data_IF_904835635260
#
_entry.id   IF_904835635260
#
_cell.length_a   1.000
_cell.length_b   1.000
_cell.length_c   1.000
_cell.angle_alpha   90.00
_cell.angle_beta   90.00
_cell.angle_gamma   90.00
#
_symmetry.space_group_name_H-M   'P 1'
#
loop_
_entity.id
_entity.type
_entity.pdbx_description
1 polymer ?
#
# COMPACT_ATOMS: atom_id res chain seq x y z
N UNK A 1 -29.90 -50.66 -50.25
CA UNK A 1 -30.25 -49.74 -49.80
C UNK A 1 -29.20 -49.19 -48.74
N UNK A 2 -28.23 -48.37 -49.41
CA UNK A 2 -26.75 -48.14 -48.47
C UNK A 2 -26.83 -46.76 -47.74
N UNK A 3 -27.03 -46.30 -46.58
CA UNK A 3 -27.35 -45.23 -46.20
C UNK A 3 -26.43 -43.90 -46.32
N UNK A 4 -26.16 -42.52 -46.93
CA UNK A 4 -24.93 -41.82 -47.63
C UNK A 4 -24.30 -41.21 -45.94
N UNK A 5 -22.84 -41.75 -45.98
CA UNK A 5 -22.02 -41.10 -44.77
C UNK A 5 -22.29 -39.65 -44.72
N UNK A 6 -22.25 -38.82 -43.35
CA UNK A 6 -22.34 -37.76 -43.24
C UNK A 6 -20.86 -37.68 -43.03
N UNK A 7 -20.66 -36.18 -44.08
CA UNK A 7 -18.92 -35.50 -43.78
C UNK A 7 -18.80 -34.62 -42.89
N UNK A 8 -17.99 -34.77 -42.17
CA UNK A 8 -17.33 -33.73 -40.76
C UNK A 8 -17.82 -32.00 -41.15
N UNK A 9 -17.69 -31.57 -40.46
CA UNK A 9 -17.97 -30.18 -40.30
C UNK A 9 -16.85 -29.58 -40.78
N UNK A 10 -16.89 -28.58 -42.01
CA UNK A 10 -15.53 -27.60 -42.16
C UNK A 10 -15.02 -27.33 -40.48
N UNK A 11 -13.90 -27.39 -40.12
CA UNK A 11 -12.82 -26.36 -39.38
C UNK A 11 -13.35 -25.16 -39.55
N UNK A 12 -13.44 -24.22 -39.12
CA UNK A 12 -13.42 -23.08 -38.97
C UNK A 12 -11.82 -22.61 -38.35
N UNK A 13 -11.46 -22.18 -39.18
CA UNK A 13 -10.11 -21.48 -38.94
C UNK A 13 -10.64 -20.09 -38.44
N UNK A 14 -10.17 -19.95 -37.19
CA UNK A 14 -10.27 -19.21 -36.24
C UNK A 14 -8.62 -18.47 -36.66
N UNK A 15 -8.94 -16.89 -36.34
CA UNK A 15 -7.58 -16.55 -36.75
C UNK A 15 -6.95 -16.22 -35.20
N UNK A 16 -5.68 -16.55 -35.26
CA UNK A 16 -5.19 -16.74 -33.82
C UNK A 16 -5.19 -15.33 -32.99
N UNK A 17 -5.69 -15.03 -31.82
CA UNK A 17 -5.67 -13.80 -30.97
C UNK A 17 -4.25 -12.94 -30.74
N UNK A 18 -4.28 -12.00 -30.82
CA UNK A 18 -2.89 -11.61 -30.62
C UNK A 18 -2.08 -11.65 -29.31
N UNK A 19 -2.83 -12.24 -28.54
CA UNK A 19 -2.06 -13.07 -27.16
C UNK A 19 -1.39 -14.23 -27.50
N UNK A 20 -1.60 -14.95 -28.37
CA UNK A 20 -1.76 -16.29 -29.13
C UNK A 20 -0.17 -16.17 -30.36
N UNK A 21 -0.12 -14.80 -30.83
CA UNK A 21 0.49 -14.56 -31.76
C UNK A 21 1.59 -14.10 -30.94
N UNK A 22 1.73 -13.56 -29.94
CA UNK A 22 2.63 -12.69 -29.21
C UNK A 22 3.53 -13.88 -28.26
N UNK A 23 2.43 -14.84 -27.90
CA UNK A 23 3.03 -16.03 -27.36
C UNK A 23 3.92 -16.89 -28.22
N UNK A 24 3.27 -17.26 -29.28
CA UNK A 24 4.28 -17.76 -30.51
C UNK A 24 5.56 -17.25 -30.87
N UNK A 25 5.78 -15.90 -30.53
CA UNK A 25 6.96 -15.06 -30.85
C UNK A 25 7.43 -15.18 -29.45
N UNK A 26 7.21 -14.91 -28.57
CA UNK A 26 7.99 -15.61 -26.89
C UNK A 26 8.47 -16.48 -27.40
N UNK A 27 8.02 -17.61 -27.76
CA UNK A 27 8.08 -19.24 -27.57
C UNK A 27 9.75 -19.11 -28.72
N UNK A 28 9.19 -18.75 -29.76
CA UNK A 28 10.47 -18.48 -30.79
C UNK A 28 11.71 -18.00 -29.99
N UNK A 29 11.73 -16.91 -29.33
CA UNK A 29 12.51 -16.34 -29.08
C UNK A 29 13.45 -16.74 -27.62
N UNK A 30 12.56 -17.12 -26.79
CA UNK A 30 12.88 -18.52 -25.75
C UNK A 30 13.79 -19.98 -26.82
N UNK A 31 13.62 -20.36 -27.35
CA UNK A 31 14.33 -21.66 -28.02
C UNK A 31 15.63 -20.98 -28.50
N UNK A 32 15.37 -19.60 -29.42
CA UNK A 32 16.55 -19.11 -29.81
C UNK A 32 18.10 -18.64 -28.97
N UNK A 33 17.57 -17.90 -27.87
CA UNK A 33 18.38 -17.33 -26.55
C UNK A 33 18.21 -18.33 -25.17
N UNK A 34 17.68 -18.83 -24.36
CA UNK A 34 17.37 -19.22 -23.18
C UNK A 34 16.61 -20.46 -22.70
N UNK A 35 15.99 -21.17 -23.70
CA UNK A 35 15.02 -21.93 -22.57
C UNK A 35 15.81 -22.98 -22.90
N UNK A 36 15.58 -23.86 -21.55
CA UNK A 36 16.26 -24.50 -21.35
C UNK A 36 16.38 -26.40 -21.71
N UNK A 37 15.76 -26.50 -22.73
CA UNK A 37 15.80 -27.37 -23.17
C UNK A 37 17.00 -27.83 -24.34
N UNK A 38 17.08 -26.63 -25.03
CA UNK A 38 17.64 -26.04 -26.31
C UNK A 38 19.47 -25.93 -26.10
N UNK A 39 20.29 -27.25 -26.35
CA UNK A 39 21.62 -27.34 -26.06
C UNK A 39 22.59 -26.00 -26.91
N UNK A 40 22.36 -25.60 -28.13
CA UNK A 40 22.86 -24.52 -28.54
C UNK A 40 21.74 -23.16 -28.65
N UNK A 41 22.70 -22.48 -27.83
CA UNK A 41 21.53 -20.92 -27.86
C UNK A 41 22.74 -19.73 -28.54
N UNK A 42 21.62 -18.47 -29.20
CA UNK A 42 22.92 -17.27 -29.64
C UNK A 42 23.43 -16.90 -28.52
N UNK A 43 24.42 -16.27 -29.12
CA UNK A 43 25.15 -15.18 -27.76
C UNK A 43 24.47 -14.46 -27.23
N UNK A 44 24.12 -13.53 -26.14
CA UNK A 44 23.64 -12.75 -24.91
C UNK A 44 23.22 -11.18 -26.05
N UNK A 45 22.25 -10.84 -26.09
CA UNK A 45 21.55 -9.52 -27.04
C UNK A 45 21.33 -8.93 -26.28
N UNK A 46 20.77 -7.63 -26.04
CA UNK A 46 20.09 -6.48 -25.43
C UNK A 46 18.44 -6.60 -25.64
N UNK A 47 17.32 -8.14 -25.88
CA UNK A 47 16.31 -7.99 -26.27
C UNK A 47 15.67 -8.14 -25.11
N UNK A 48 15.03 -7.18 -24.34
CA UNK A 48 14.23 -6.94 -23.51
C UNK A 48 12.41 -6.98 -23.99
N UNK A 49 12.24 -8.35 -24.21
CA UNK A 49 10.60 -8.45 -24.68
C UNK A 49 9.27 -7.76 -23.32
N UNK A 50 8.18 -7.04 -24.73
CA UNK A 50 7.18 -6.28 -24.28
C UNK A 50 6.55 -6.98 -22.88
N UNK A 51 5.91 -6.05 -21.94
CA UNK A 51 5.26 -6.37 -21.14
C UNK A 51 3.69 -7.01 -20.54
N UNK A 52 3.61 -7.55 -22.48
CA UNK A 52 2.19 -7.73 -22.70
C UNK A 52 1.81 -9.36 -22.80
N UNK A 53 3.21 -10.06 -22.26
CA UNK A 53 2.73 -11.67 -22.49
C UNK A 53 3.56 -12.15 -21.31
N UNK A 54 3.76 -12.08 -19.77
CA UNK A 54 4.33 -12.81 -18.67
C UNK A 54 4.24 -14.22 -18.26
N UNK A 55 3.00 -14.66 -18.75
CA UNK A 55 2.99 -16.11 -18.46
C UNK A 55 3.94 -16.92 -19.41
N UNK A 56 3.71 -17.18 -20.59
CA UNK A 56 4.93 -17.29 -21.38
C UNK A 56 6.33 -17.36 -21.17
N UNK A 57 6.43 -16.19 -20.93
CA UNK A 57 8.13 -15.47 -19.99
C UNK A 57 8.70 -16.61 -19.13
N UNK A 58 7.11 -16.18 -18.12
CA UNK A 58 7.85 -17.20 -16.62
C UNK A 58 7.66 -18.50 -17.32
N UNK A 59 7.36 -19.59 -17.88
CA UNK A 59 6.97 -20.87 -18.14
C UNK A 59 8.73 -21.10 -18.69
N UNK A 60 9.00 -19.89 -19.79
CA UNK A 60 10.26 -20.32 -20.31
C UNK A 60 11.70 -19.90 -19.51
N UNK A 61 11.59 -19.88 -18.27
CA UNK A 61 12.97 -19.79 -17.71
C UNK A 61 13.51 -17.94 -17.78
N UNK A 62 12.99 -17.28 -18.08
CA UNK A 62 13.47 -15.79 -18.87
C UNK A 62 14.34 -14.96 -17.70
N UNK A 63 14.49 -15.12 -16.38
CA UNK A 63 14.92 -14.51 -15.34
C UNK A 63 15.86 -15.54 -15.28
N UNK A 64 15.79 -16.63 -14.90
CA UNK A 64 16.98 -17.70 -14.88
C UNK A 64 17.92 -17.82 -16.15
N UNK A 65 17.40 -17.82 -16.67
CA UNK A 65 18.92 -18.33 -18.17
C UNK A 65 18.86 -17.26 -19.12
N UNK A 66 18.39 -15.78 -18.77
CA UNK A 66 18.69 -14.61 -19.62
C UNK A 66 18.69 -13.44 -18.92
N UNK A 67 17.70 -13.02 -17.97
CA UNK A 67 17.99 -11.76 -17.52
C UNK A 67 19.07 -11.88 -16.33
N UNK A 68 18.74 -12.28 -15.36
CA UNK A 68 20.00 -12.18 -14.06
C UNK A 68 20.85 -12.83 -14.36
N UNK A 69 21.70 -14.06 -15.06
CA UNK A 69 23.13 -14.27 -15.67
C UNK A 69 23.30 -13.41 -16.13
N UNK A 70 22.88 -12.41 -17.33
CA UNK A 70 23.54 -11.46 -17.95
C UNK A 70 23.72 -10.07 -17.60
N UNK A 71 22.95 -9.87 -15.88
CA UNK A 71 22.68 -8.78 -15.76
C UNK A 71 23.86 -8.32 -15.30
N UNK A 72 24.46 -6.74 -15.58
CA UNK A 72 25.59 -6.06 -15.21
C UNK A 72 25.45 -4.29 -15.32
N UNK A 73 25.61 -3.72 -14.07
CA UNK A 73 25.30 -2.27 -14.19
C UNK A 73 25.21 -1.59 -15.71
N UNK A 74 26.19 -1.68 -16.25
CA UNK A 74 26.54 -0.68 -17.56
C UNK A 74 25.08 -1.35 -18.63
N UNK A 75 24.37 -2.71 -18.61
CA UNK A 75 23.28 -3.17 -19.50
C UNK A 75 22.04 -2.59 -18.76
N UNK A 76 21.87 -2.12 -17.52
CA UNK A 76 20.61 -1.47 -16.30
C UNK A 76 20.14 -0.20 -17.21
N UNK A 77 19.09 -0.87 -17.89
CA UNK A 77 17.92 0.01 -18.61
C UNK A 77 16.29 -0.04 -18.01
N UNK A 78 15.90 1.03 -18.22
CA UNK A 78 14.66 0.92 -18.16
C UNK A 78 13.61 -0.57 -17.55
N UNK A 79 13.75 -0.75 -18.91
CA UNK A 79 13.61 -1.91 -19.90
C UNK A 79 13.51 -3.12 -18.85
N UNK A 80 15.12 -3.56 -18.99
CA UNK A 80 15.55 -4.47 -17.74
C UNK A 80 15.46 -4.31 -16.24
N UNK A 81 15.31 -3.24 -15.91
CA UNK A 81 14.75 -2.79 -14.36
C UNK A 81 13.24 -3.95 -13.91
N UNK A 82 12.72 -2.90 -15.30
CA UNK A 82 11.08 -2.86 -15.12
C UNK A 82 10.81 -4.89 -15.13
N UNK A 83 11.53 -5.23 -16.19
CA UNK A 83 11.25 -6.83 -16.75
C UNK A 83 11.39 -7.64 -15.52
N UNK A 84 12.78 -7.37 -14.61
CA UNK A 84 13.46 -8.07 -13.21
C UNK A 84 11.86 -8.39 -12.78
N UNK A 85 11.43 -7.26 -12.40
CA UNK A 85 10.45 -6.88 -11.03
C UNK A 85 9.43 -7.61 -11.82
N UNK A 86 8.76 -7.72 -13.51
CA UNK A 86 7.61 -8.54 -13.50
C UNK A 86 7.85 -9.49 -12.95
N UNK A 87 9.20 -10.26 -13.42
CA UNK A 87 9.34 -11.91 -13.51
C UNK A 87 9.12 -11.81 -11.96
N UNK A 88 9.68 -11.45 -11.06
CA UNK A 88 9.85 -11.87 -10.09
C UNK A 88 8.23 -11.51 -8.91
N UNK A 89 7.42 -10.55 -9.75
CA UNK A 89 6.22 -10.43 -9.18
C UNK A 89 5.44 -11.74 -9.54
N UNK A 90 5.69 -12.14 -10.83
CA UNK A 90 5.08 -13.29 -11.49
C UNK A 90 4.82 -14.73 -10.82
N UNK A 91 5.86 -14.70 -10.30
CA UNK A 91 6.76 -15.65 -9.79
C UNK A 91 6.15 -15.86 -8.24
N UNK A 92 5.65 -14.39 -7.22
CA UNK A 92 5.30 -14.94 -6.74
C UNK A 92 3.41 -14.61 -6.56
N UNK A 93 3.06 -14.59 -7.58
CA UNK A 93 1.35 -14.85 -7.88
C UNK A 93 1.42 -16.21 -7.98
N UNK A 94 2.42 -16.87 -9.30
CA UNK A 94 2.08 -18.55 -9.14
C UNK A 94 2.56 -19.49 -7.65
N UNK A 95 3.26 -18.51 -6.71
CA UNK A 95 3.53 -19.03 -5.16
C UNK A 95 4.80 -20.33 -5.86
N UNK A 96 5.54 -19.44 -6.64
CA UNK A 96 7.11 -20.48 -6.76
C UNK A 96 8.15 -19.48 -6.10
N UNK A 97 9.30 -20.32 -5.74
CA UNK A 97 10.29 -19.27 -5.43
C UNK A 97 11.19 -18.64 -6.49
N UNK A 98 10.92 -17.13 -5.69
CA UNK A 98 11.19 -16.18 -6.55
C UNK A 98 13.01 -15.75 -6.59
N UNK A 99 13.45 -15.97 -5.35
CA UNK A 99 14.57 -15.33 -4.77
C UNK A 99 16.07 -16.42 -5.31
N UNK A 100 16.13 -17.49 -5.95
CA UNK A 100 17.12 -18.12 -5.77
C UNK A 100 18.08 -18.08 -7.41
N UNK A 101 17.62 -17.23 -7.99
CA UNK A 101 18.47 -16.83 -9.33
C UNK A 101 19.37 -16.10 -8.24
N UNK A 102 18.76 -14.84 -7.87
CA UNK A 102 19.66 -14.37 -7.18
C UNK A 102 20.62 -14.55 -6.14
N UNK A 103 20.11 -15.39 -5.33
CA UNK A 103 21.21 -16.00 -4.45
C UNK A 103 22.19 -16.66 -5.39
N UNK A 104 22.17 -16.97 -6.43
CA UNK A 104 23.28 -17.68 -7.02
C UNK A 104 24.32 -16.97 -7.78
N UNK A 105 23.64 -15.70 -7.92
CA UNK A 105 24.98 -14.53 -8.28
C UNK A 105 24.05 -13.32 -7.40
N UNK A 106 24.66 -13.08 -6.23
CA UNK A 106 24.35 -11.70 -5.96
C UNK A 106 24.75 -10.23 -6.07
N UNK A 107 26.17 -10.48 -6.79
CA UNK A 107 26.77 -9.20 -6.80
C UNK A 107 26.47 -7.96 -7.21
N UNK A 108 25.63 -7.94 -7.94
CA UNK A 108 24.85 -7.09 -8.30
C UNK A 108 23.83 -6.22 -8.36
N UNK A 109 23.25 -7.87 -7.04
CA UNK A 109 21.62 -7.19 -6.99
C UNK A 109 21.28 -5.63 -6.19
N UNK A 110 22.43 -5.31 -5.27
CA UNK A 110 22.21 -4.10 -4.48
C UNK A 110 22.84 -2.67 -5.37
N UNK A 111 23.03 -3.12 -6.32
CA UNK A 111 23.17 -1.89 -7.33
C UNK A 111 21.43 -2.51 -8.37
N UNK A 112 21.34 -3.01 -8.49
CA UNK A 112 19.61 -3.50 -8.88
C UNK A 112 18.74 -2.97 -8.10
N UNK A 113 18.84 -3.04 -6.54
CA UNK A 113 18.02 -2.30 -5.99
C UNK A 113 17.83 -1.53 -5.49
N UNK A 114 19.03 -0.50 -5.99
CA UNK A 114 19.02 0.62 -5.54
C UNK A 114 18.47 1.97 -6.75
N UNK A 115 18.92 0.70 -8.03
CA UNK A 115 17.77 1.43 -9.01
C UNK A 115 16.05 1.40 -8.97
N UNK A 116 15.92 0.24 -8.31
CA UNK A 116 14.60 0.17 -8.07
C UNK A 116 14.33 1.28 -7.28
N UNK A 117 14.71 1.65 -6.11
CA UNK A 117 14.24 2.64 -5.23
C UNK A 117 14.74 4.29 -5.75
N UNK A 118 15.23 4.35 -6.95
CA UNK A 118 15.24 5.78 -7.48
C UNK A 118 14.06 5.76 -8.46
N UNK A 119 13.85 4.42 -9.07
CA UNK A 119 12.36 4.40 -9.82
C UNK A 119 11.18 4.71 -9.37
N UNK A 120 11.01 4.08 -8.08
CA UNK A 120 10.09 4.29 -7.51
C UNK A 120 10.11 5.36 -7.53
N UNK A 121 10.71 6.32 -6.87
CA UNK A 121 10.89 7.64 -6.88
C UNK A 121 10.08 8.55 -7.59
N UNK A 122 10.69 8.34 -8.96
CA UNK A 122 10.56 9.33 -10.21
C UNK A 122 9.53 10.17 -10.52
N UNK A 123 9.89 11.54 -10.70
CA UNK A 123 8.73 12.31 -10.83
C UNK A 123 7.65 11.96 -12.04
N UNK A 124 6.80 12.87 -12.17
CA UNK A 124 5.93 12.91 -13.09
C UNK A 124 6.42 13.35 -14.64
N UNK A 125 7.50 13.65 -15.27
CA UNK A 125 8.49 13.82 -16.08
C UNK A 125 9.50 13.20 -16.55
N UNK A 126 10.00 12.01 -15.65
CA UNK A 126 10.39 10.57 -15.77
C UNK A 126 9.35 10.41 -16.65
N UNK A 127 10.31 8.80 -17.45
CA UNK A 127 10.03 8.10 -18.21
C UNK A 127 9.46 7.00 -17.73
N UNK A 128 9.25 7.19 -16.57
CA UNK A 128 8.46 5.82 -15.73
C UNK A 128 7.18 5.94 -15.27
N UNK A 129 6.20 5.15 -16.10
CA UNK A 129 5.23 6.04 -15.90
C UNK A 129 4.50 5.31 -14.31
N UNK A 130 3.42 5.62 -13.88
CA UNK A 130 2.38 5.55 -12.67
C UNK A 130 1.66 4.17 -12.64
N UNK A 131 2.36 3.38 -13.69
CA UNK A 131 1.38 2.43 -13.71
C UNK A 131 2.82 0.96 -13.20
N UNK A 132 3.79 1.36 -14.19
CA UNK A 132 5.22 0.96 -13.76
C UNK A 132 5.31 1.00 -12.49
N UNK A 133 5.53 1.99 -11.77
CA UNK A 133 5.85 2.43 -10.56
C UNK A 133 4.92 1.57 -9.94
N UNK A 134 4.14 1.39 -9.99
CA UNK A 134 3.22 0.38 -9.31
C UNK A 134 3.70 -1.27 -9.38
N UNK A 135 4.24 -1.44 -10.41
CA UNK A 135 4.79 -3.14 -10.35
C UNK A 135 6.19 -2.72 -9.67
N UNK A 136 6.43 -1.60 -9.39
CA UNK A 136 8.01 -1.57 -8.74
C UNK A 136 7.52 -1.61 -7.18
N UNK A 137 6.15 -1.18 -6.67
CA UNK A 137 5.87 -1.26 -5.62
C UNK A 137 5.49 -2.73 -5.18
N UNK A 138 4.75 -3.33 -5.75
CA UNK A 138 4.14 -5.12 -5.31
C UNK A 138 6.04 -5.11 -5.18
N UNK A 139 7.02 -4.95 -6.10
CA UNK A 139 8.53 -5.81 -6.28
C UNK A 139 9.27 -5.27 -4.26
N UNK A 140 8.67 -4.37 -4.30
CA UNK A 140 9.22 -3.46 -3.19
C UNK A 140 8.18 -4.26 -1.55
N UNK A 141 7.06 -4.16 -2.10
CA UNK A 141 6.42 -5.29 -0.77
C UNK A 141 7.04 -6.59 -0.68
N UNK A 142 6.91 -7.34 -2.02
CA UNK A 142 7.63 -8.65 -1.95
C UNK A 142 8.86 -8.67 -1.01
N UNK A 143 9.85 -7.81 -1.20
CA UNK A 143 11.20 -7.65 -1.37
C UNK A 143 11.23 -7.49 0.69
N UNK A 144 9.98 -6.44 1.23
CA UNK A 144 10.01 -6.67 2.60
C UNK A 144 9.28 -7.54 3.29
N UNK A 145 8.54 -8.34 2.75
CA UNK A 145 8.15 -9.74 3.23
C UNK A 145 8.83 -10.75 3.24
N UNK A 146 9.77 -10.77 2.33
CA UNK A 146 10.99 -11.25 2.28
C UNK A 146 12.05 -11.00 3.19
N UNK A 147 12.42 -11.01 4.14
CA UNK A 147 13.38 -10.57 5.25
C UNK A 147 14.31 -11.95 6.11
N UNK A 148 13.41 -12.74 5.83
CA UNK A 148 14.24 -13.90 5.68
C UNK A 148 15.28 -14.77 4.51
N UNK A 149 15.53 -13.98 3.75
CA UNK A 149 16.61 -14.13 2.72
C UNK A 149 17.69 -12.90 3.12
N UNK A 150 18.69 -13.62 3.02
CA UNK A 150 19.84 -12.85 3.84
C UNK A 150 20.46 -11.99 3.11
N UNK A 151 20.26 -12.02 1.14
CA UNK A 151 20.33 -10.97 0.32
C UNK A 151 19.59 -9.46 0.25
N UNK A 152 18.25 -10.40 0.56
CA UNK A 152 17.27 -9.44 0.42
C UNK A 152 17.66 -8.20 2.06
N UNK A 153 17.50 -9.06 3.15
CA UNK A 153 17.40 -8.51 4.14
C UNK A 153 18.66 -7.43 4.79
N UNK A 154 20.10 -7.70 3.78
CA UNK A 154 21.25 -6.75 3.82
C UNK A 154 20.63 -4.96 3.31
N UNK A 155 19.73 -5.36 1.91
CA UNK A 155 19.29 -4.03 1.41
C UNK A 155 18.23 -3.25 2.43
N UNK A 156 17.62 -4.19 2.65
CA UNK A 156 15.62 -3.68 3.68
C UNK A 156 16.35 -2.92 4.66
N UNK A 157 17.58 -3.61 5.40
CA UNK A 157 17.77 -2.90 6.87
C UNK A 157 18.40 -1.32 7.01
N UNK A 158 18.71 -1.02 5.50
CA UNK A 158 19.01 0.38 5.44
C UNK A 158 17.96 1.34 5.81
N UNK A 159 16.72 0.67 4.74
CA UNK A 159 15.47 1.42 4.99
C UNK A 159 14.62 1.19 6.27
N UNK A 160 14.99 0.70 6.81
CA UNK A 160 14.17 0.72 8.37
C UNK A 160 14.61 0.51 9.23
N UNK A 161 16.15 0.75 9.77
CA UNK A 161 17.14 0.63 10.70
C UNK A 161 16.36 2.36 11.55
N UNK A 162 17.01 2.91 12.88
CA UNK A 162 16.89 3.90 13.69
C UNK A 162 16.89 5.00 12.55
N UNK A 163 18.11 4.81 11.64
CA UNK A 163 18.57 6.32 10.99
C UNK A 163 17.33 6.72 9.98
N UNK A 164 16.47 5.83 9.54
CA UNK A 164 15.44 6.30 9.25
C UNK A 164 14.64 7.67 9.47
N UNK A 165 14.51 8.08 11.08
CA UNK A 165 14.32 9.18 11.87
C UNK A 165 15.04 10.29 11.09
N UNK A 166 16.26 10.07 10.40
CA UNK A 166 16.31 11.43 9.68
C UNK A 166 15.31 12.32 8.29
N UNK A 167 13.79 11.14 8.76
CA UNK A 167 12.87 11.64 7.59
C UNK A 167 12.05 11.78 8.32
N UNK A 168 12.01 12.40 9.79
CA UNK A 168 10.75 12.80 10.97
C UNK A 168 10.95 14.40 11.08
N UNK A 169 10.09 15.29 11.27
CA UNK A 169 10.65 17.23 11.18
C UNK A 169 11.52 16.52 12.67
N UNK A 170 12.29 17.82 12.74
CA UNK A 170 13.27 17.67 14.03
C UNK A 170 12.54 18.24 15.34
N UNK A 171 11.62 18.57 15.37
CA UNK A 171 10.53 18.68 16.82
C UNK A 171 9.99 17.57 17.31
N UNK A 172 9.76 16.43 16.37
CA UNK A 172 9.19 15.44 16.72
C UNK A 172 10.61 14.06 16.69
N UNK A 173 11.12 14.35 16.08
CA UNK A 173 12.69 13.39 16.42
C UNK A 173 13.23 13.85 18.05
N UNK A 174 13.20 15.04 18.50
CA UNK A 174 13.95 15.65 19.62
C UNK A 174 12.68 15.33 20.60
N UNK A 175 11.42 15.10 20.43
CA UNK A 175 10.31 14.74 20.98
C UNK A 175 10.96 13.12 21.71
N UNK A 176 10.58 11.96 20.10
CA UNK A 176 10.82 10.91 21.01
C UNK A 176 12.44 10.62 21.34
N UNK A 177 13.67 10.88 21.35
CA UNK A 177 14.72 10.95 22.01
C UNK A 177 14.65 11.17 23.47
N UNK A 178 13.57 12.33 23.49
CA UNK A 178 13.18 12.71 24.86
C UNK A 178 12.54 11.48 25.85
N UNK A 179 11.67 10.74 24.81
CA UNK A 179 10.78 10.14 25.44
C UNK A 179 11.53 8.66 25.93
N UNK A 180 12.33 8.34 24.79
CA UNK A 180 13.04 7.23 25.48
C UNK A 180 15.20 7.28 25.05
N UNK A 181 15.73 7.86 26.39
CA UNK A 181 16.64 8.52 26.65
C UNK A 181 17.87 7.61 25.87
N UNK A 182 17.67 6.21 26.03
CA UNK A 182 18.81 5.32 25.80
C UNK A 182 18.72 5.33 24.18
N UNK A 183 17.88 5.74 23.20
CA UNK A 183 18.20 5.65 21.77
C UNK A 183 18.96 7.35 21.61
N UNK A 184 18.75 8.00 22.26
CA UNK A 184 19.70 9.82 22.42
C UNK A 184 20.85 9.24 21.99
N UNK A 185 21.53 8.18 22.83
CA UNK A 185 23.14 7.62 22.78
C UNK A 185 23.34 6.75 21.30
N UNK A 186 22.11 5.80 20.81
CA UNK A 186 22.59 5.65 19.81
C UNK A 186 22.30 6.62 18.43
N UNK A 187 21.46 7.22 18.80
CA UNK A 187 21.50 8.40 17.36
C UNK A 187 22.71 9.20 17.33
N UNK A 188 23.25 9.56 18.41
CA UNK A 188 24.74 10.40 18.75
C UNK A 188 25.97 9.65 17.50
N UNK A 189 25.48 8.07 18.25
CA UNK A 189 26.96 7.34 17.51
C UNK A 189 26.90 7.46 16.11
N UNK A 190 25.09 7.10 15.75
CA UNK A 190 25.01 7.05 13.92
C UNK A 190 25.41 8.34 13.43
N UNK A 191 25.36 9.56 14.10
CA UNK A 191 25.56 10.85 13.33
C UNK A 191 27.27 10.83 13.54
N UNK A 192 27.95 10.78 14.43
CA UNK A 192 29.68 10.24 14.78
C UNK A 192 29.88 9.19 13.47
N UNK A 193 29.42 8.24 13.06
CA UNK A 193 29.71 7.41 12.12
C UNK A 193 29.50 8.04 10.58
N UNK A 194 28.24 8.43 10.62
CA UNK A 194 27.77 9.66 9.42
C UNK A 194 29.23 10.65 9.23
N UNK A 195 29.62 11.33 10.04
CA UNK A 195 30.98 12.29 9.72
C UNK A 195 31.54 11.83 9.40
N UNK A 196 32.50 10.21 9.72
CA UNK A 196 33.49 10.18 8.95
C UNK A 196 33.32 9.09 8.03
N UNK A 197 31.95 9.28 7.49
CA UNK A 197 31.58 8.78 5.62
C UNK A 197 32.58 9.59 4.71
N UNK A 198 32.89 9.22 3.35
CA UNK A 198 32.79 9.79 2.12
C UNK A 198 31.97 10.45 1.85
N UNK A 199 31.81 11.75 1.29
CA UNK A 199 30.50 12.57 0.92
C UNK A 199 29.56 11.93 -0.02
N UNK A 200 30.07 10.76 -0.93
CA UNK A 200 28.99 10.41 -1.57
C UNK A 200 28.86 9.21 -1.07
N UNK A 201 28.90 8.39 -0.30
CA UNK A 201 28.50 7.68 0.40
C UNK A 201 27.15 7.99 1.40
N UNK A 202 27.80 9.14 1.85
CA UNK A 202 26.98 9.51 3.21
C UNK A 202 25.96 10.21 2.46
N UNK A 203 25.84 10.80 1.36
CA UNK A 203 24.70 11.36 0.38
C UNK A 203 23.87 9.85 -0.14
N UNK A 204 24.67 9.09 -0.66
CA UNK A 204 23.50 7.75 -1.04
C UNK A 204 22.94 7.09 0.46
N UNK A 205 23.28 7.19 1.50
CA UNK A 205 23.08 6.19 2.53
C UNK A 205 21.97 7.60 3.09
N UNK A 206 21.87 8.61 3.12
CA UNK A 206 20.82 9.73 3.36
C UNK A 206 19.41 9.59 2.22
N UNK A 207 19.87 8.93 0.81
CA UNK A 207 18.75 8.73 0.26
C UNK A 207 17.89 7.75 1.00
N UNK A 208 18.63 6.40 0.70
CA UNK A 208 18.48 5.29 1.64
C UNK A 208 17.18 5.75 3.01
N UNK A 209 17.98 6.18 3.79
CA UNK A 209 17.22 6.58 5.28
C UNK A 209 15.93 7.13 5.06
N UNK A 210 15.97 7.93 3.74
CA UNK A 210 14.52 8.94 3.23
C UNK A 210 13.54 8.47 2.47
N UNK A 211 13.98 7.24 1.86
CA UNK A 211 12.91 6.63 1.09
C UNK A 211 11.96 6.32 1.07
N UNK A 212 11.54 5.66 2.53
CA UNK A 212 10.10 5.85 3.01
C UNK A 212 9.47 6.93 3.11
N UNK A 213 10.14 7.93 4.22
CA UNK A 213 9.31 9.24 3.97
C UNK A 213 9.17 9.81 2.98
N UNK A 214 10.16 10.02 1.65
CA UNK A 214 10.23 10.40 0.46
C UNK A 214 9.18 9.27 -0.26
N UNK A 215 8.62 8.56 -0.05
CA UNK A 215 7.62 7.62 -1.09
C UNK A 215 5.95 7.70 -0.31
N UNK A 216 6.01 8.34 0.65
CA UNK A 216 4.95 8.61 1.00
C UNK A 216 4.70 10.39 0.92
N UNK A 217 5.21 10.83 0.76
CA UNK A 217 5.14 12.11 0.28
C UNK A 217 4.62 11.83 -1.06
N UNK A 218 5.54 11.45 -1.77
CA UNK A 218 4.99 11.13 -3.11
C UNK A 218 3.74 10.53 -3.32
N UNK A 219 3.19 9.76 -2.48
CA UNK A 219 2.16 8.53 -2.64
C UNK A 219 0.79 10.13 -1.91
N UNK A 220 1.16 10.85 -1.27
CA UNK A 220 0.02 11.86 -0.71
C UNK A 220 -0.15 12.89 -2.09
N UNK A 221 0.71 12.99 -2.63
CA UNK A 221 0.78 14.24 -3.83
C UNK A 221 -0.08 13.36 -5.27
N UNK A 222 0.53 12.09 -5.22
CA UNK A 222 -0.40 11.26 -6.06
C UNK A 222 -2.05 11.00 -5.80
N UNK A 223 -2.36 10.95 -4.58
CA UNK A 223 -3.67 10.85 -4.15
C UNK A 223 -4.31 12.46 -3.95
N UNK A 224 -3.48 13.34 -3.67
CA UNK A 224 -4.43 14.94 -3.35
C UNK A 224 -4.59 14.94 -4.99
N UNK A 225 -4.21 14.62 -6.50
CA UNK A 225 -4.19 14.95 -7.47
C UNK A 225 -5.41 14.11 -8.67
N UNK A 226 -5.99 13.68 -7.41
CA UNK A 226 -7.37 12.77 -7.74
C UNK A 226 -8.27 13.56 -7.43
N UNK A 227 -9.05 14.32 -8.52
CA UNK A 227 -10.11 15.22 -8.44
C UNK A 227 -11.14 14.20 -8.08
N UNK A 228 -12.65 15.26 -7.57
CA UNK A 228 -13.90 14.22 -7.61
C UNK A 228 -14.68 14.13 -8.83
N UNK A 229 -14.62 15.34 -9.68
CA UNK A 229 -15.34 15.50 -11.07
C UNK A 229 -14.52 15.10 -12.29
N UNK A 230 -13.30 15.10 -12.07
CA UNK A 230 -12.62 14.58 -13.57
C UNK A 230 -12.72 13.31 -13.53
N UNK A 231 -12.33 12.64 -14.71
CA UNK A 231 -12.42 11.34 -15.43
C UNK A 231 -11.00 11.00 -14.73
N UNK A 232 -11.40 9.73 -14.01
CA UNK A 232 -10.56 9.27 -13.17
C UNK A 232 -9.67 8.06 -13.68
N UNK A 233 -8.13 8.47 -13.71
CA UNK A 233 -7.29 7.76 -14.56
C UNK A 233 -7.08 6.12 -13.15
N UNK A 234 -7.58 5.30 -13.76
CA UNK A 234 -7.54 3.79 -13.19
C UNK A 234 -5.84 3.75 -12.45
N UNK A 235 -4.68 3.87 -13.43
CA UNK A 235 -3.70 3.65 -12.79
C UNK A 235 -3.34 4.62 -11.60
N UNK A 236 -3.78 5.86 -11.36
CA UNK A 236 -3.74 6.50 -9.90
C UNK A 236 -4.33 5.58 -8.57
N UNK A 237 -5.70 5.25 -8.78
CA UNK A 237 -6.26 4.23 -8.15
C UNK A 237 -5.67 2.79 -7.57
N UNK A 238 -5.52 2.03 -8.28
CA UNK A 238 -3.91 1.38 -8.74
C UNK A 238 -2.70 1.44 -7.38
N UNK A 239 -1.79 2.57 -7.89
CA UNK A 239 -0.86 2.50 -7.49
C UNK A 239 -1.61 3.61 -5.64
N UNK A 240 -2.45 3.80 -5.49
CA UNK A 240 -2.96 4.38 -4.03
C UNK A 240 -3.25 2.95 -3.08
N UNK A 241 -4.02 2.00 -4.27
CA UNK A 241 -4.42 0.41 -3.43
C UNK A 241 -3.16 -0.46 -2.65
N UNK A 242 -2.43 -0.29 -4.03
CA UNK A 242 -0.92 -0.77 -3.84
C UNK A 242 -0.01 -0.47 -2.59
N UNK A 243 -0.05 1.06 -2.98
CA UNK A 243 0.73 1.88 -1.69
C UNK A 243 0.36 1.40 -0.36
N UNK A 244 -1.20 1.11 -0.03
CA UNK A 244 -1.50 1.11 1.04
C UNK A 244 -1.65 -0.06 1.75
N UNK A 245 -1.35 -1.02 0.64
CA UNK A 245 -1.26 -2.48 0.94
C UNK A 245 0.32 -2.35 1.56
N UNK A 246 1.03 -2.20 0.61
CA UNK A 246 2.66 -1.91 1.40
C UNK A 246 2.72 -1.28 2.78
N UNK A 247 1.88 -0.13 3.00
CA UNK A 247 1.98 0.38 4.29
C UNK A 247 1.70 -0.50 5.25
N UNK A 248 0.40 -1.47 4.97
CA UNK A 248 -0.64 -2.22 5.86
C UNK A 248 0.98 -3.42 5.84
N UNK A 249 1.83 -3.77 5.08
CA UNK A 249 2.70 -5.02 5.46
C UNK A 249 3.96 -4.53 6.03
N UNK A 250 4.08 -3.43 5.61
CA UNK A 250 5.13 -2.89 7.20
C UNK A 250 4.78 -2.62 8.49
N UNK A 251 3.42 -2.39 8.16
CA UNK A 251 3.39 -1.96 9.86
C UNK A 251 2.76 -3.53 10.77
N UNK A 252 2.56 -4.44 9.94
CA UNK A 252 1.93 -5.89 10.28
C UNK A 252 3.19 -6.21 11.13
N UNK A 253 4.19 -6.25 10.39
CA UNK A 253 5.84 -6.94 11.02
C UNK A 253 6.71 -5.81 11.69
N UNK A 254 6.70 -6.83 13.01
CA UNK A 254 7.61 -5.94 13.78
C UNK A 254 9.02 -5.29 13.39
N UNK A 255 10.07 -6.29 12.31
CA UNK A 255 11.21 -5.60 11.90
C UNK A 255 10.92 -4.40 11.23
N UNK A 256 9.86 -4.27 10.41
CA UNK A 256 9.83 -2.96 9.67
C UNK A 256 9.05 -1.82 10.18
N UNK A 257 7.94 -2.58 11.58
CA UNK A 257 7.40 -1.65 11.82
C UNK A 257 7.97 -0.41 13.23
N UNK A 258 8.70 -1.27 13.88
CA UNK A 258 9.01 -0.85 15.01
C UNK A 258 9.98 0.90 14.80
N UNK A 259 10.53 1.29 14.26
CA UNK A 259 10.65 2.51 13.45
C UNK A 259 9.94 3.24 12.64
N UNK A 260 9.78 2.48 11.74
CA UNK A 260 8.53 3.24 10.30
C UNK A 260 7.21 3.80 11.10
N UNK A 261 6.60 2.82 11.89
CA UNK A 261 5.21 3.68 12.65
C UNK A 261 5.24 4.73 13.02
N UNK A 262 6.00 5.60 14.17
CA UNK A 262 7.00 6.75 14.29
C UNK A 262 6.78 7.91 12.73
N UNK A 263 7.50 7.27 11.69
CA UNK A 263 7.62 8.10 10.26
C UNK A 263 6.01 8.17 9.79
N UNK A 264 4.84 7.21 9.59
CA UNK A 264 3.81 7.09 9.15
C UNK A 264 3.28 7.62 9.72
N UNK A 265 3.12 8.27 11.53
CA UNK A 265 2.44 9.11 12.33
C UNK A 265 2.87 10.67 11.78
N UNK A 266 4.13 10.63 12.34
CA UNK A 266 4.48 12.05 11.49
C UNK A 266 4.52 12.74 10.30
N UNK A 267 3.73 11.59 9.26
CA UNK A 267 3.59 11.95 7.71
C UNK A 267 2.14 12.54 7.64
N UNK A 268 0.84 12.28 8.69
CA UNK A 268 -0.42 12.29 8.83
C UNK A 268 -0.81 11.08 7.66
N UNK A 269 -0.09 10.66 7.05
CA UNK A 269 -1.00 9.71 6.07
C UNK A 269 -2.22 9.39 6.07
N UNK A 270 -2.62 8.43 7.18
CA UNK A 270 -4.21 8.31 7.40
C UNK A 270 -5.32 9.37 7.56
N UNK A 271 -4.63 10.73 8.08
CA UNK A 271 -5.52 11.82 7.99
C UNK A 271 -5.54 11.78 6.81
N UNK A 272 -4.65 12.22 5.95
CA UNK A 272 -4.61 12.75 4.50
C UNK A 272 -5.82 11.63 3.14
N UNK A 273 -5.39 10.16 3.54
CA UNK A 273 -6.00 9.09 3.19
C UNK A 273 -7.89 9.35 3.18
N UNK A 274 -8.18 9.56 4.75
CA UNK A 274 -10.09 9.74 5.19
C UNK A 274 -10.11 11.32 4.96
N UNK A 275 -9.55 11.76 4.29
CA UNK A 275 -10.19 13.32 3.60
C UNK A 275 -9.65 12.97 2.25
N UNK A 276 -9.51 12.51 1.20
CA UNK A 276 -9.39 12.78 0.17
C UNK A 276 -10.46 12.51 -0.57
N UNK A 277 -10.40 12.83 -1.73
CA UNK A 277 -10.97 12.87 -2.75
C UNK A 277 -11.70 11.49 -3.15
N UNK A 278 -10.83 10.52 -3.12
CA UNK A 278 -10.70 8.94 -3.72
C UNK A 278 -11.66 8.11 -2.45
N UNK A 279 -11.40 8.33 -1.30
CA UNK A 279 -12.85 7.83 -0.36
C UNK A 279 -14.05 8.28 -0.60
N UNK A 280 -14.46 9.54 -1.05
CA UNK A 280 -15.42 9.57 -1.41
C UNK A 280 -16.30 9.06 -2.72
N UNK A 281 -15.15 8.61 -3.52
CA UNK A 281 -15.97 7.64 -4.33
C UNK A 281 -16.22 6.31 -4.00
N UNK A 282 -17.71 6.09 -3.79
CA UNK A 282 -18.26 4.68 -3.63
C UNK A 282 -17.90 3.37 -4.09
N UNK A 283 -17.54 3.70 -5.60
CA UNK A 283 -17.07 3.09 -6.48
C UNK A 283 -16.05 2.48 -6.59
N UNK A 284 -15.20 2.60 -7.25
CA UNK A 284 -13.77 3.03 -7.61
C UNK A 284 -12.91 3.36 -6.18
N UNK A 285 -13.02 3.86 -5.03
CA UNK A 285 -12.09 4.02 -4.28
C UNK A 285 -13.14 2.70 -3.19
N UNK A 286 -13.66 2.43 -3.36
CA UNK A 286 -14.17 0.85 -2.31
C UNK A 286 -13.10 -0.09 -2.04
N UNK A 287 -12.24 -0.32 -2.50
CA UNK A 287 -11.10 -1.73 -2.20
C UNK A 287 -10.35 -0.14 -1.31
N UNK A 288 -9.79 0.70 -1.83
CA UNK A 288 -8.96 1.53 -1.29
C UNK A 288 -9.36 2.05 0.24
N UNK A 289 -10.61 2.62 0.69
CA UNK A 289 -11.76 2.33 1.98
C UNK A 289 -10.82 1.26 2.53
N UNK A 290 -11.21 0.06 2.12
CA UNK A 290 -10.89 -1.30 3.08
C UNK A 290 -9.88 -1.08 3.46
N UNK A 291 -8.69 -1.43 2.42
CA UNK A 291 -7.25 -1.12 2.81
C UNK A 291 -7.09 0.07 3.72
N UNK A 292 -7.53 1.14 3.80
CA UNK A 292 -7.26 2.20 4.80
C UNK A 292 -7.69 2.18 6.05
N UNK A 293 -8.76 1.12 5.91
CA UNK A 293 -9.65 0.69 7.40
C UNK A 293 -8.87 -0.08 7.94
N UNK A 294 -7.87 -1.39 7.04
CA UNK A 294 -6.78 -2.14 7.56
C UNK A 294 -5.34 -1.22 8.35
N UNK A 295 -4.87 -0.66 7.39
CA UNK A 295 -4.15 0.50 7.83
C UNK A 295 -4.26 1.10 8.95
N UNK A 296 -5.35 1.83 9.43
CA UNK A 296 -5.77 2.39 10.51
C UNK A 296 -6.22 1.73 12.04
N UNK A 297 -6.02 -0.30 11.54
CA UNK A 297 -6.24 -0.75 12.68
C UNK A 297 -4.85 -0.92 13.07
N UNK A 298 -3.52 -1.25 12.00
CA UNK A 298 -2.46 -1.60 12.08
C UNK A 298 -1.53 -0.73 13.25
N UNK A 299 -1.65 0.40 11.86
CA UNK A 299 -0.99 2.19 12.73
C UNK A 299 -1.85 2.33 13.95
N UNK A 300 -2.68 1.93 14.65
CA UNK A 300 -3.28 1.87 15.89
C UNK A 300 -3.00 0.49 16.98
N UNK A 301 -2.15 -0.13 16.27
CA UNK A 301 -1.86 -1.62 17.11
C UNK A 301 -1.77 -1.28 18.34
N UNK A 302 -2.26 -2.62 19.42
CA UNK A 302 -1.71 -2.11 20.79
C UNK A 302 -0.61 -2.79 21.14
N UNK A 303 0.83 -2.72 20.85
CA UNK A 303 1.85 -2.95 20.73
C UNK A 303 2.94 -2.21 21.02
N UNK A 304 3.74 -2.63 21.84
CA UNK A 304 5.06 -1.47 22.24
C UNK A 304 6.36 -1.62 20.81
N UNK A 305 6.33 -1.10 20.44
CA UNK A 305 7.47 -0.93 19.20
C UNK A 305 8.58 -1.05 19.33
N UNK A 306 9.07 -0.82 20.11
CA UNK A 306 10.48 -1.17 20.78
C UNK A 306 10.34 -2.59 21.36
N UNK A 307 9.74 -2.94 22.44
CA UNK A 307 9.68 -4.09 23.36
C UNK A 307 9.29 -5.72 22.12
N UNK A 308 8.34 -4.99 21.15
CA UNK A 308 7.33 -5.75 20.70
C UNK A 308 6.42 -6.64 21.51
N UNK A 309 6.03 -6.01 22.73
CA UNK A 309 4.93 -7.03 23.76
C UNK A 309 3.78 -6.17 23.49
N UNK A 310 2.52 -7.06 23.47
CA UNK A 310 1.31 -6.16 23.63
C UNK A 310 1.33 -5.31 24.64
N UNK A 311 0.34 -4.27 24.46
CA UNK A 311 0.26 -3.47 25.60
C UNK A 311 -0.73 -3.48 26.33
N UNK A 312 -0.51 -3.67 27.79
CA UNK A 312 -1.67 -3.57 29.16
C UNK A 312 -3.21 -2.62 29.00
N UNK A 313 -4.38 -3.37 29.41
CA UNK A 313 -5.25 -1.73 29.20
C UNK A 313 -4.62 -0.64 30.13
N UNK A 314 -4.21 -0.87 30.88
CA UNK A 314 -3.62 0.34 31.65
C UNK A 314 -3.03 1.23 30.74
N UNK A 315 -1.48 0.65 30.06
CA UNK A 315 -0.83 0.92 29.47
C UNK A 315 -1.67 1.56 28.69
N UNK A 316 -2.15 1.50 27.70
CA UNK A 316 -3.06 1.86 26.87
C UNK A 316 -3.95 3.21 27.77
N UNK A 317 -4.61 3.45 28.03
CA UNK A 317 -5.27 3.94 29.04
C UNK A 317 -3.93 4.99 29.44
N UNK A 318 -2.61 4.88 30.08
CA UNK A 318 -2.18 6.05 30.08
C UNK A 318 -1.32 6.76 29.12
N UNK A 319 -1.50 6.28 27.89
CA UNK A 319 -0.79 6.50 26.42
C UNK A 319 -2.05 7.43 26.26
N UNK A 320 -2.92 7.33 26.61
CA UNK A 320 -4.68 7.93 25.80
C UNK A 320 -4.77 9.38 26.88
N UNK A 321 -4.14 9.37 28.07
CA UNK A 321 -4.45 10.40 28.94
C UNK A 321 -3.02 11.13 28.77
N UNK A 322 -1.82 10.66 28.62
CA UNK A 322 -0.57 11.68 28.66
C UNK A 322 -0.88 12.44 27.32
N UNK A 323 -1.49 11.92 26.40
CA UNK A 323 -1.58 12.53 24.75
C UNK A 323 -2.64 13.79 25.28
N UNK A 324 -3.19 13.72 25.88
CA UNK A 324 -4.71 14.16 26.05
C UNK A 324 -4.00 15.55 27.37
N UNK A 325 -3.53 15.24 28.47
CA UNK A 325 -2.48 16.14 29.38
C UNK A 325 -1.41 16.59 28.54
N UNK A 326 -0.85 16.22 27.48
CA UNK A 326 0.20 17.16 26.83
C UNK A 326 -0.43 18.61 26.10
N UNK A 327 -2.16 18.21 25.27
CA UNK A 327 -2.43 19.17 24.96
C UNK A 327 -3.56 20.09 25.41
N UNK A 328 -3.77 19.56 26.75
CA UNK A 328 -4.42 20.66 27.85
C UNK A 328 -3.27 21.81 28.51
N UNK A 329 -2.13 20.94 28.33
CA UNK A 329 -0.88 21.88 28.72
C UNK A 329 -0.31 22.93 28.03
N UNK A 330 -0.63 22.90 26.37
CA UNK A 330 -0.42 23.37 25.28
C UNK A 330 -1.35 24.30 25.41
N UNK A 331 -2.88 23.95 25.47
CA UNK A 331 -3.57 24.96 25.60
C UNK A 331 -3.89 26.16 26.49
N UNK A 332 -3.58 25.43 28.09
CA UNK A 332 -3.57 26.53 29.04
C UNK A 332 -2.45 27.42 29.34
N UNK A 333 -1.37 26.98 28.96
CA UNK A 333 0.14 27.67 28.64
C UNK A 333 -0.09 28.71 27.71
N UNK A 334 -0.60 28.67 26.04
CA UNK A 334 -0.42 29.25 25.28
C UNK A 334 -1.84 30.03 24.53
N UNK A 335 -2.94 29.15 24.88
CA UNK A 335 -4.20 29.54 24.11
C UNK A 335 -5.64 30.03 25.06
N UNK A 336 -5.59 31.10 25.57
CA UNK A 336 -7.06 31.79 26.11
C UNK A 336 -8.21 31.16 26.05
N UNK A 337 -8.43 30.98 24.72
CA UNK A 337 -9.86 30.30 24.31
C UNK A 337 -9.98 29.11 24.46
N UNK A 338 -8.69 28.44 24.78
CA UNK A 338 -8.55 27.04 25.11
C UNK A 338 -8.78 26.75 27.17
N UNK A 339 -9.09 27.85 27.71
CA UNK A 339 -8.54 27.31 28.70
C UNK A 339 -9.48 26.79 30.05
N UNK A 340 -11.08 26.78 29.36
CA UNK A 340 -12.11 25.88 29.89
C UNK A 340 -11.90 24.52 29.38
N UNK A 341 -11.21 24.26 28.30
CA UNK A 341 -10.85 22.68 27.49
C UNK A 341 -9.44 22.29 28.59
N UNK A 342 -8.70 23.42 28.93
CA UNK A 342 -7.34 22.63 29.56
C UNK A 342 -7.82 22.04 31.25
N UNK A 343 -8.76 23.39 31.78
CA UNK A 343 -9.28 23.03 32.78
C UNK A 343 -10.23 21.58 33.53
N UNK A 344 -10.70 21.12 32.21
CA UNK A 344 -11.89 19.95 32.11
C UNK A 344 -11.09 18.79 32.90
N UNK A 345 -11.75 17.79 33.20
CA UNK A 345 -11.70 16.65 33.24
C UNK A 345 -11.10 15.46 31.44
N UNK A 346 -10.44 15.01 31.44
CA UNK A 346 -9.88 13.72 30.39
C UNK A 346 -11.37 13.38 30.33
N UNK A 347 -11.93 12.74 30.24
CA UNK A 347 -14.04 11.75 30.33
C UNK A 347 -14.56 12.93 29.94
N UNK A 348 -14.78 14.02 30.23
CA UNK A 348 -15.43 14.85 29.81
C UNK A 348 -14.85 15.78 27.90
N UNK A 349 -13.83 15.74 27.48
CA UNK A 349 -13.14 16.47 26.87
C UNK A 349 -12.44 15.42 25.40
N UNK A 350 -12.43 14.04 25.74
CA UNK A 350 -11.61 13.18 24.81
C UNK A 350 -12.68 12.62 23.92
N UNK A 351 -14.03 12.84 23.60
CA UNK A 351 -14.67 12.21 22.97
C UNK A 351 -14.50 13.14 21.33
N UNK A 352 -14.64 12.74 20.41
CA UNK A 352 -14.96 13.01 19.08
C UNK A 352 -16.26 14.01 18.84
N UNK A 353 -16.83 14.38 19.55
CA UNK A 353 -18.29 15.39 19.39
C UNK A 353 -17.19 16.06 20.18
N UNK A 354 -17.72 16.09 21.70
CA UNK A 354 -16.21 16.66 22.16
C UNK A 354 -15.14 18.01 21.80
N UNK A 355 -14.48 17.44 21.10
CA UNK A 355 -13.10 17.98 20.44
C UNK A 355 -13.58 18.76 19.54
N UNK A 356 -14.84 18.12 18.24
CA UNK A 356 -14.94 19.24 17.36
C UNK A 356 -15.81 20.33 17.48
N UNK A 357 -16.58 20.24 18.96
CA UNK A 357 -17.22 21.05 19.61
C UNK A 357 -16.21 22.46 19.89
N UNK A 358 -15.30 22.17 20.69
CA UNK A 358 -13.97 22.71 21.43
C UNK A 358 -12.90 23.65 19.91
N UNK A 359 -12.51 22.36 18.91
CA UNK A 359 -11.41 23.23 18.34
C UNK A 359 -12.11 23.78 16.83
N UNK A 360 -13.63 22.97 16.34
CA UNK A 360 -14.45 23.72 15.28
C UNK A 360 -14.40 24.95 14.96
N UNK A 361 -14.64 25.20 16.26
CA UNK A 361 -14.73 27.13 16.28
C UNK A 361 -13.60 28.01 15.84
N UNK A 362 -12.42 26.93 16.34
CA UNK A 362 -10.81 28.01 15.60
C UNK A 362 -10.62 28.46 14.44
N UNK A 363 -10.04 29.38 14.42
CA UNK A 363 -9.20 29.71 13.22
C UNK A 363 -8.26 28.66 12.88
N UNK A 364 -7.78 28.55 11.30
CA UNK A 364 -7.03 27.57 10.85
C UNK A 364 -5.09 27.77 11.53
N UNK A 365 -5.08 29.33 11.51
CA UNK A 365 -3.80 29.44 11.81
C UNK A 365 -3.52 29.19 13.71
N UNK A 366 -4.71 29.17 14.31
CA UNK A 366 -4.34 28.80 15.86
C UNK A 366 -4.20 27.03 16.14
N UNK A 367 -5.25 26.02 15.29
CA UNK A 367 -4.71 24.55 14.78
C UNK A 367 -3.97 24.62 14.71
N UNK A 368 -3.25 24.92 13.46
CA UNK A 368 -1.56 24.97 13.23
C UNK A 368 -0.55 25.18 14.78
N UNK A 369 -0.81 26.40 14.86
CA UNK A 369 -0.15 26.40 16.24
C UNK A 369 -0.19 25.45 17.77
N UNK A 370 -1.81 25.16 17.44
CA UNK A 370 -1.94 23.87 18.77
C UNK A 370 -0.90 22.82 18.37
N UNK A 371 -0.91 22.36 17.01
CA UNK A 371 -0.38 21.14 16.53
C UNK A 371 1.27 21.69 16.55
N UNK A 372 2.18 22.32 16.18
CA UNK A 372 3.19 22.60 16.52
C UNK A 372 3.61 22.67 17.78
N UNK A 373 3.00 22.98 18.50
CA UNK A 373 3.22 22.97 19.89
C UNK A 373 3.41 21.45 20.30
N UNK A 374 2.66 20.70 19.70
CA UNK A 374 2.74 19.00 19.98
C UNK A 374 3.36 18.44 19.29
N UNK A 375 4.58 19.24 18.48
CA UNK A 375 5.13 18.61 17.24
C UNK A 375 4.80 17.56 15.89
N UNK A 376 3.50 18.28 16.13
CA UNK A 376 2.68 17.25 14.59
C UNK A 376 2.93 18.26 13.46
N UNK A 377 3.59 19.39 13.62
CA UNK A 377 3.53 20.44 12.35
C UNK A 377 4.75 21.20 12.69
N UNK A 378 5.29 21.71 11.59
CA UNK A 378 6.44 22.61 11.81
C UNK A 378 6.29 24.01 12.50
N UNK A 379 6.58 24.81 13.16
CA UNK A 379 6.16 26.32 13.44
C UNK A 379 5.85 27.18 13.03
N UNK A 380 4.65 27.79 12.63
CA UNK A 380 3.68 28.84 12.03
C UNK A 380 4.69 30.11 12.59
N UNK A 381 5.42 30.70 11.20
CA UNK A 381 6.03 31.84 11.30
C UNK A 381 5.38 33.12 11.57
N UNK A 382 5.55 34.10 12.38
CA UNK A 382 4.91 35.05 13.24
C UNK A 382 4.09 36.26 11.55
N UNK A 383 2.86 36.36 11.47
CA UNK A 383 2.03 36.73 10.30
C UNK A 383 1.97 35.96 9.33
N UNK A 384 2.30 34.53 9.50
CA UNK A 384 2.25 33.77 7.86
C UNK A 384 0.96 32.66 7.73
N UNK A 385 0.26 32.65 7.25
CA UNK A 385 -0.97 32.01 7.36
C UNK A 385 -0.65 30.47 6.87
N UNK A 386 -1.30 29.59 7.51
CA UNK A 386 -1.09 27.85 7.15
C UNK A 386 -1.75 27.52 5.95
N UNK A 387 -0.66 26.57 5.11
CA UNK A 387 -0.54 26.51 3.80
C UNK A 387 -1.52 25.12 4.22
N UNK A 388 -2.39 24.68 5.32
CA UNK A 388 -3.15 23.33 5.31
C UNK A 388 -4.60 23.46 5.67
N UNK A 389 -5.50 22.84 5.08
CA UNK A 389 -6.73 22.93 5.37
C UNK A 389 -7.32 22.98 6.23
N UNK A 390 -8.24 23.71 6.98
CA UNK A 390 -9.13 23.76 7.92
C UNK A 390 -9.44 22.45 8.66
N UNK A 391 -10.07 22.05 7.55
CA UNK A 391 -10.38 20.07 7.95
C UNK A 391 -9.54 19.14 8.25
N UNK A 392 -8.35 18.95 7.15
CA UNK A 392 -7.30 18.69 8.01
C UNK A 392 -6.68 18.91 9.24
N UNK A 393 -6.48 20.26 9.52
CA UNK A 393 -5.68 20.67 11.21
C UNK A 393 -6.79 20.20 11.99
N UNK A 394 -8.21 20.14 11.89
CA UNK A 394 -9.31 20.03 12.53
C UNK A 394 -9.09 18.09 12.55
N UNK A 395 -9.03 17.34 11.99
CA UNK A 395 -9.32 15.87 11.78
C UNK A 395 -7.65 15.57 12.40
N UNK A 396 -6.34 16.00 12.29
CA UNK A 396 -5.52 15.63 12.69
C UNK A 396 -5.16 15.43 14.28
N UNK A 397 -6.43 17.05 14.78
CA UNK A 397 -6.04 16.94 16.54
C UNK A 397 -7.37 16.22 16.74
N UNK A 398 -8.15 15.42 16.00
CA UNK A 398 -9.51 15.18 16.85
C UNK A 398 -8.95 13.64 16.45
N UNK A 399 -8.61 13.22 15.57
CA UNK A 399 -8.14 11.58 15.80
C UNK A 399 -7.29 10.91 16.11
N UNK A 400 -5.91 12.10 17.02
CA UNK A 400 -4.90 11.58 17.55
C UNK A 400 -5.50 11.64 19.14
N UNK A 401 -6.80 12.39 19.35
CA UNK A 401 -6.94 13.10 20.80
C UNK A 401 -8.18 11.50 21.57
N UNK A 402 -8.76 11.72 20.06
CA UNK A 402 -10.31 10.85 19.98
C UNK A 402 -10.33 9.37 21.11
N UNK A 403 -10.91 9.44 21.97
CA UNK A 403 -11.38 8.08 23.06
C UNK A 403 -11.05 7.28 21.86
N UNK A 404 -10.04 5.79 21.72
CA UNK A 404 -10.25 4.79 20.91
C UNK A 404 -10.91 3.54 22.11
N UNK A 405 -11.60 2.85 21.33
CA UNK A 405 -12.13 1.46 22.08
C UNK A 405 -11.22 0.41 21.38
N UNK A 406 -10.67 -0.49 22.52
CA UNK A 406 -9.70 -1.61 22.41
C UNK A 406 -9.98 -2.88 21.36
N UNK A 407 -9.18 -3.18 21.34
CA UNK A 407 -9.39 -4.23 19.85
C UNK A 407 -10.32 -5.50 20.60
N UNK A 408 -9.62 -5.91 22.14
CA UNK A 408 -11.10 -6.88 22.36
C UNK A 408 -12.40 -6.43 22.06
N UNK A 409 -12.52 -5.18 22.57
CA UNK A 409 -13.71 -4.36 22.48
C UNK A 409 -14.21 -4.99 20.77
N UNK A 410 -13.24 -4.04 20.17
CA UNK A 410 -13.94 -4.51 18.52
C UNK A 410 -14.19 -5.38 17.88
N UNK A 411 -13.17 -6.79 18.32
CA UNK A 411 -13.39 -7.99 17.97
C UNK A 411 -14.99 -8.51 18.65
N UNK A 412 -15.52 -8.34 19.94
CA UNK A 412 -16.66 -8.01 20.51
C UNK A 412 -18.19 -7.93 20.16
N UNK A 413 -17.58 -6.93 19.08
CA UNK A 413 -18.79 -6.07 18.23
C UNK A 413 -18.76 -6.48 16.79
N UNK A 414 -18.01 -7.82 16.40
CA UNK A 414 -18.05 -8.08 15.72
C UNK A 414 -19.17 -9.16 15.44
N UNK A 415 -19.88 -9.50 14.67
CA UNK A 415 -20.97 -10.09 14.14
C UNK A 415 -20.21 -11.83 13.48
N UNK A 416 -20.70 -12.77 14.41
CA UNK A 416 -20.10 -13.92 14.31
C UNK A 416 -20.45 -14.82 12.96
N UNK A 417 -21.45 -13.96 12.25
CA UNK A 417 -22.25 -14.59 11.11
C UNK A 417 -22.11 -13.64 9.58
N UNK A 418 -21.60 -14.03 8.78
CA UNK A 418 -21.50 -13.83 7.43
C UNK A 418 -22.72 -12.84 7.20
N UNK A 419 -22.80 -11.79 7.61
CA UNK A 419 -23.82 -10.96 6.72
C UNK A 419 -24.20 -10.74 5.27
N UNK A 420 -25.38 -10.56 4.70
CA UNK A 420 -25.52 -11.10 3.40
C UNK A 420 -24.75 -10.18 2.31
N UNK A 421 -24.31 -8.97 2.89
CA UNK A 421 -23.72 -7.62 2.17
C UNK A 421 -22.07 -8.10 1.99
N UNK A 422 -21.53 -8.65 2.88
CA UNK A 422 -19.94 -9.24 3.19
C UNK A 422 -20.08 -10.45 2.00
N UNK A 423 -21.02 -11.56 2.34
CA UNK A 423 -21.04 -12.38 1.14
C UNK A 423 -21.22 -12.09 -0.36
N UNK A 424 -21.99 -10.96 -0.60
CA UNK A 424 -22.11 -10.97 -2.03
C UNK A 424 -20.97 -9.45 -2.57
N UNK A 425 -20.07 -8.80 -1.11
CA UNK A 425 -19.17 -7.89 -1.94
C UNK A 425 -17.80 -8.55 -2.70
N UNK A 426 -17.90 -10.33 -2.11
CA UNK A 426 -16.47 -10.79 -3.15
C UNK A 426 -17.17 -11.47 -4.21
N UNK A 427 -18.22 -11.24 -4.53
CA UNK A 427 -19.00 -12.11 -5.97
C UNK A 427 -19.57 -10.92 -7.00
N UNK A 428 -18.81 -10.62 -7.59
CA UNK A 428 -19.73 -9.58 -9.14
C UNK A 428 -21.13 -9.95 -9.51
N UNK A 429 -22.14 -9.92 -8.25
CA UNK A 429 -23.22 -10.40 -8.93
C UNK A 429 -24.31 -9.14 -9.15
N UNK A 430 -25.04 -9.17 -10.33
CA UNK A 430 -26.26 -7.81 -10.78
C UNK A 430 -27.70 -8.57 -9.86
N UNK A 431 -28.15 -7.99 -9.36
CA UNK A 431 -29.21 -8.17 -8.62
C UNK A 431 -30.66 -7.69 -9.40
N UNK A 432 -31.26 -8.37 -10.15
CA UNK A 432 -32.29 -8.16 -10.69
C UNK A 432 -33.58 -8.52 -9.65
N UNK A 433 -34.55 -7.91 -9.40
CA UNK A 433 -35.56 -7.58 -8.40
C UNK A 433 -36.64 -7.60 -9.46
N UNK A 434 -37.55 -8.68 -9.70
CA UNK A 434 -39.12 -8.67 -10.39
C UNK A 434 -39.92 -9.21 -9.57
N UNK A 435 -41.01 -8.38 -9.73
CA UNK A 435 -42.14 -8.20 -8.92
C UNK A 435 -42.95 -9.05 -9.54
N UNK A 436 -43.52 -10.36 -8.84
CA UNK A 436 -45.01 -11.04 -10.17
C UNK A 436 -45.56 -11.35 -8.88
N UNK A 437 -47.03 -10.43 -8.74
CA UNK A 437 -47.56 -10.14 -7.98
C UNK A 437 -47.41 -9.77 -6.75
N UNK A 438 -47.89 -10.42 -5.83
CA UNK A 438 -47.71 -10.31 -4.06
C UNK A 438 -45.89 -10.99 -3.77
N UNK A 439 -45.72 -11.44 -4.67
CA UNK A 439 -43.99 -11.99 -4.05
C UNK A 439 -42.81 -11.11 -5.07
N UNK A 440 -41.81 -11.22 -4.40
CA UNK A 440 -40.66 -10.43 -4.87
C UNK A 440 -39.85 -11.23 -4.66
N UNK A 441 -39.43 -12.07 -6.56
CA UNK A 441 -38.60 -12.36 -6.78
C UNK A 441 -37.33 -11.60 -6.99
N UNK A 442 -36.10 -12.65 -6.46
CA UNK A 442 -34.70 -12.02 -6.83
C UNK A 442 -33.33 -13.22 -7.39
N UNK A 443 -33.17 -12.19 -8.34
CA UNK A 443 -32.33 -13.53 -9.61
C UNK A 443 -30.97 -12.67 -9.65
N UNK A 444 -29.93 -13.56 -9.07
CA UNK A 444 -28.33 -13.14 -9.49
C UNK A 444 -28.15 -13.20 -10.60
N UNK A 445 -27.28 -12.39 -11.45
CA UNK A 445 -26.65 -13.00 -12.66
C UNK A 445 -25.44 -12.50 -12.63
N UNK A 446 -24.41 -13.37 -13.50
CA UNK A 446 -23.13 -13.09 -13.43
C UNK A 446 -22.70 -12.53 -14.45
N UNK A 447 -21.45 -11.09 -14.46
CA UNK A 447 -21.62 -10.30 -15.73
C UNK A 447 -20.75 -11.01 -16.69
N UNK A 448 -21.14 -11.34 -18.34
CA UNK A 448 -20.80 -11.91 -19.06
C UNK A 448 -22.06 -12.82 -20.30
N UNK A 449 -22.77 -13.11 -19.53
CA UNK A 449 -23.98 -13.74 -19.88
C UNK A 449 -25.09 -13.38 -20.39
N UNK A 450 -25.36 -13.46 -22.14
CA UNK A 450 -26.11 -12.54 -22.78
C UNK A 450 -27.60 -13.02 -21.94
N UNK A 451 -28.61 -13.10 -21.68
CA UNK A 451 -29.79 -13.17 -21.71
C UNK A 451 -30.43 -13.68 -23.21
N UNK A 452 -30.33 -14.78 -23.67
CA UNK A 452 -30.78 -15.39 -24.47
C UNK A 452 -32.06 -16.12 -24.12
N UNK A 453 -33.39 -15.60 -24.68
CA UNK A 453 -34.21 -16.71 -24.53
C UNK A 453 -34.08 -18.08 -24.54
N UNK A 454 -35.20 -19.07 -23.80
CA UNK A 454 -35.74 -20.23 -23.89
C UNK A 454 -36.08 -21.17 -22.40
N UNK A 455 -36.95 -21.56 -22.36
CA UNK A 455 -37.03 -22.37 -21.21
C UNK A 455 -36.36 -23.73 -21.63
N UNK A 456 -35.34 -24.11 -21.15
CA UNK A 456 -34.72 -25.73 -21.35
C UNK A 456 -34.12 -25.63 -19.80
N UNK A 457 -35.02 -26.34 -19.01
CA UNK A 457 -34.26 -27.15 -17.73
C UNK A 457 -32.95 -27.92 -18.04
N UNK A 458 -31.74 -27.72 -18.29
CA UNK A 458 -30.64 -28.09 -18.38
C UNK A 458 -30.20 -29.02 -16.87
N UNK A 459 -30.49 -30.41 -17.16
CA UNK A 459 -29.82 -31.46 -15.98
C UNK A 459 -28.13 -31.06 -16.28
N UNK A 460 -27.61 -30.85 -15.41
CA UNK A 460 -25.97 -30.78 -15.22
C UNK A 460 -25.61 -30.28 -14.69
N UNK A 461 -24.13 -30.36 -14.15
CA UNK A 461 -24.21 -30.53 -12.52
C UNK A 461 -22.85 -28.57 -12.60
N UNK A 462 -24.09 -27.98 -12.33
CA UNK A 462 -23.45 -26.22 -12.21
C UNK A 462 -24.64 -25.62 -11.15
N UNK A 463 -24.10 -25.35 -9.76
CA UNK A 463 -24.91 -25.50 -8.65
C UNK A 463 -25.37 -24.00 -8.89
N UNK A 464 -26.36 -23.64 -9.39
CA UNK A 464 -27.21 -22.32 -9.47
C UNK A 464 -27.47 -22.90 -8.33
N UNK A 465 -27.29 -22.18 -7.14
CA UNK A 465 -27.91 -22.24 -5.95
C UNK A 465 -28.70 -20.99 -5.72
N UNK A 466 -30.23 -21.51 -5.91
CA UNK A 466 -31.47 -20.50 -5.83
C UNK A 466 -31.79 -20.37 -4.70
N UNK A 467 -31.39 -19.67 -4.15
CA UNK A 467 -31.56 -19.26 -2.72
C UNK A 467 -33.21 -18.87 -2.63
N UNK A 468 -34.61 -19.54 -3.35
CA UNK A 468 -36.02 -18.93 -2.17
C UNK A 468 -36.03 -18.24 -1.13
N UNK A 469 -35.17 -16.75 -0.51
CA UNK A 469 -36.27 -16.20 0.02
C UNK A 469 -37.01 -15.47 0.48
N UNK A 470 -38.61 -16.27 0.58
CA UNK A 470 -39.52 -16.00 1.03
C UNK A 470 -39.48 -14.49 2.16
N UNK A 471 -39.74 -13.66 1.61
CA UNK A 471 -39.43 -12.19 2.50
C UNK A 471 -41.18 -12.34 3.36
N UNK A 472 -40.79 -12.82 4.46
CA UNK A 472 -41.90 -12.49 5.24
C UNK A 472 -42.38 -10.96 5.88
#
# INVERSE_FOLDING_TARGET
PAQPGSLPPPKKIVAPTVSQINAEFVTQLANKYWAPHVKKKLPFEQIVTIFSSLPPLHFSQYLENYLWVNYAPELSSKAYLMSICCMVNEKFRENVPAWETFKKKPQHFPFFFKRVLVASLADKDSEITLQEQTILLLFLDHCFNSLEVDLIREQIQQLISLPMWMGLQPARLQLELKKTPKLKKFWNLIEKNDEKMDEKTRLQTYQERRFLSQLIQKFIYVLKSIAISDALCMDKVRYCERFIEFMIDLEALLPTRRWFNTILDDSHLVVHCYLSSLVKRDKEGHLFCQLLDMLKFYTGFEINDQTGNALTANEMTTIHYDRITSLQRAAFAHFPELYNFALSNVSAVDTRDSLLKIFGPLSPNMLHQVASYLCLLPALCEGENTNYEKDFLLELLVSRHEHRISQIQQLNQMPLFINIRRYFMKINFKIIIIREGKNLRVWLCQPGLHPCAGRQLYNGPLQYILYEYILL
#
